data_IF_315901976741
#
_entry.id   IF_315901976741
#
_cell.length_a   1.000
_cell.length_b   1.000
_cell.length_c   1.000
_cell.angle_alpha   90.00
_cell.angle_beta   90.00
_cell.angle_gamma   90.00
#
_symmetry.space_group_name_H-M   'P 1'
#
loop_
_entity.id
_entity.type
_entity.pdbx_description
1 polymer ?
#
# COMPACT_ATOMS: atom_id res chain seq x y z
N UNK A 1 -2.34 22.55 -8.81
CA UNK A 1 -2.33 23.37 -9.87
C UNK A 1 -0.64 23.64 -10.15
N UNK A 2 0.02 23.20 -9.50
CA UNK A 2 1.89 22.51 -9.72
C UNK A 2 1.57 21.79 -11.26
N UNK A 3 0.87 20.96 -11.31
CA UNK A 3 0.72 20.10 -12.51
C UNK A 3 0.20 20.37 -13.77
N UNK A 4 -0.96 21.23 -13.19
CA UNK A 4 -1.68 22.22 -14.55
C UNK A 4 -1.18 23.56 -14.96
N UNK A 5 -0.22 23.89 -14.18
CA UNK A 5 -0.04 25.49 -14.55
C UNK A 5 1.42 25.62 -14.82
N UNK A 6 2.20 24.32 -14.94
CA UNK A 6 3.78 24.06 -14.76
C UNK A 6 4.63 24.85 -13.87
N UNK A 7 5.66 24.60 -13.55
CA UNK A 7 6.21 25.29 -11.93
C UNK A 7 6.72 26.45 -12.60
N UNK A 8 6.55 27.29 -13.97
CA UNK A 8 6.91 28.65 -14.29
C UNK A 8 6.09 29.32 -13.48
N UNK A 9 4.77 29.37 -13.91
CA UNK A 9 3.53 30.23 -13.33
C UNK A 9 3.86 30.42 -11.60
N UNK A 10 4.23 29.63 -10.90
CA UNK A 10 4.26 29.59 -9.33
C UNK A 10 5.36 29.86 -9.14
N UNK A 11 6.67 30.65 -9.90
CA UNK A 11 8.05 30.96 -9.13
C UNK A 11 8.02 32.47 -8.78
N UNK A 12 7.23 32.83 -9.18
CA UNK A 12 6.57 34.72 -9.05
C UNK A 12 5.92 34.53 -7.98
N UNK A 13 6.47 35.61 -6.67
CA UNK A 13 5.36 35.63 -6.12
C UNK A 13 4.32 36.95 -6.69
N UNK A 14 3.37 37.09 -5.81
CA UNK A 14 1.93 37.63 -5.78
C UNK A 14 1.37 36.76 -7.12
N UNK A 15 1.17 35.61 -7.22
CA UNK A 15 0.01 34.81 -8.37
C UNK A 15 -0.96 35.10 -7.59
N UNK A 16 -2.66 35.67 -8.26
CA UNK A 16 -3.21 35.74 -7.99
C UNK A 16 -4.32 34.44 -8.20
N UNK A 17 -4.30 33.50 -7.01
CA UNK A 17 -4.97 32.41 -7.06
C UNK A 17 -6.31 32.37 -6.87
N UNK A 18 -6.96 32.40 -7.97
CA UNK A 18 -8.51 32.16 -8.02
C UNK A 18 -9.18 30.88 -7.99
N UNK A 19 -10.50 30.72 -7.46
CA UNK A 19 -10.48 28.99 -7.02
C UNK A 19 -12.45 29.22 -6.65
N UNK A 20 -13.08 27.89 -7.04
CA UNK A 20 -14.08 27.88 -6.77
C UNK A 20 -13.99 26.79 -5.75
N UNK A 21 -15.23 26.90 -4.85
CA UNK A 21 -15.40 25.52 -4.27
C UNK A 21 -16.17 24.40 -4.88
N UNK A 22 -16.12 23.12 -4.30
CA UNK A 22 -16.78 22.20 -4.78
C UNK A 22 -17.79 22.06 -4.09
N UNK A 23 -19.15 21.37 -4.04
CA UNK A 23 -20.11 21.58 -3.69
C UNK A 23 -19.95 20.05 -2.47
N UNK A 24 -19.20 19.08 -3.57
CA UNK A 24 -19.08 17.94 -3.32
C UNK A 24 -17.89 17.61 -2.51
N UNK A 25 -17.47 16.76 -1.82
CA UNK A 25 -18.24 16.30 -0.42
C UNK A 25 -18.55 17.38 0.44
N UNK A 26 -19.71 17.41 1.06
CA UNK A 26 -20.13 18.32 1.93
C UNK A 26 -19.38 18.66 3.33
N UNK A 27 -18.95 17.56 3.87
CA UNK A 27 -17.86 17.57 5.23
C UNK A 27 -16.30 18.05 4.84
N UNK A 28 -15.93 17.84 3.77
CA UNK A 28 -14.83 18.07 3.27
C UNK A 28 -13.83 19.60 3.78
N UNK A 29 -12.89 19.62 4.48
CA UNK A 29 -12.68 21.08 4.41
C UNK A 29 -12.09 21.84 3.19
N UNK A 30 -12.78 22.83 3.42
CA UNK A 30 -12.57 24.14 2.34
C UNK A 30 -11.13 24.30 1.03
N UNK A 31 -10.62 23.86 2.14
CA UNK A 31 -8.39 23.81 1.33
C UNK A 31 -8.67 22.39 0.29
N UNK A 32 -9.70 21.48 0.61
CA UNK A 32 -9.48 19.87 -0.27
C UNK A 32 -10.28 20.23 -1.13
N UNK A 33 -11.43 21.09 -1.00
CA UNK A 33 -12.27 21.15 -2.39
C UNK A 33 -12.02 22.56 -3.22
N UNK A 34 -10.91 23.01 -2.87
CA UNK A 34 -10.73 24.57 -3.86
C UNK A 34 -10.03 24.12 -5.57
N UNK A 35 -11.16 24.32 -6.12
CA UNK A 35 -10.72 24.05 -7.57
C UNK A 35 -9.99 25.22 -8.16
N UNK A 36 -9.21 25.21 -8.90
CA UNK A 36 -8.50 26.69 -10.06
C UNK A 36 -9.80 27.11 -10.88
N UNK A 37 -9.99 28.15 -11.05
CA UNK A 37 -10.64 29.02 -11.92
C UNK A 37 -10.15 28.54 -13.39
N UNK A 38 -8.41 28.30 -13.50
CA UNK A 38 -7.86 28.41 -15.15
C UNK A 38 -8.39 26.75 -15.27
N UNK A 39 -9.31 25.64 -14.57
CA UNK A 39 -9.69 24.25 -15.43
C UNK A 39 -10.55 24.84 -16.05
N UNK A 40 -11.38 25.79 -15.89
CA UNK A 40 -12.69 26.37 -16.22
C UNK A 40 -12.80 26.82 -17.40
N UNK A 41 -11.16 27.24 -18.09
CA UNK A 41 -11.41 28.18 -19.12
C UNK A 41 -10.43 27.50 -19.89
N UNK A 42 -10.26 26.09 -19.69
CA UNK A 42 -9.34 25.67 -20.53
C UNK A 42 -9.94 24.32 -21.36
N UNK A 43 -9.06 24.14 -22.72
CA UNK A 43 -10.38 23.27 -23.08
C UNK A 43 -10.95 21.99 -22.65
N UNK A 44 -12.67 21.47 -23.29
CA UNK A 44 -13.24 20.62 -22.95
C UNK A 44 -12.94 19.38 -22.43
N UNK A 45 -12.13 19.02 -23.36
CA UNK A 45 -11.13 17.78 -22.78
C UNK A 45 -10.93 17.87 -22.21
N UNK A 46 -9.59 18.64 -21.50
CA UNK A 46 -8.72 18.84 -20.22
C UNK A 46 -9.73 19.12 -19.30
N UNK A 47 -10.41 20.09 -19.13
CA UNK A 47 -11.28 20.27 -18.65
C UNK A 47 -12.05 19.03 -17.25
N UNK A 48 -12.82 18.27 -19.06
CA UNK A 48 -13.56 17.08 -18.40
C UNK A 48 -12.05 15.86 -17.52
N UNK A 49 -11.33 15.63 -18.09
CA UNK A 49 -10.37 14.97 -17.47
C UNK A 49 -9.54 15.24 -15.81
N UNK A 50 -9.13 16.36 -16.12
CA UNK A 50 -9.14 17.13 -14.34
C UNK A 50 -9.90 17.23 -14.00
N UNK A 51 -11.01 17.64 -13.66
CA UNK A 51 -12.63 17.36 -12.67
C UNK A 51 -12.59 16.08 -12.57
N UNK A 52 -12.70 15.28 -13.39
CA UNK A 52 -12.93 13.67 -13.20
C UNK A 52 -11.41 13.15 -12.27
N UNK A 53 -10.40 13.57 -12.39
CA UNK A 53 -9.09 13.03 -11.69
C UNK A 53 -9.33 14.08 -10.80
N UNK A 54 -8.82 15.02 -10.72
CA UNK A 54 -9.10 15.55 -9.16
C UNK A 54 -9.94 15.62 -8.26
N UNK A 55 -10.82 15.84 -8.86
CA UNK A 55 -12.82 16.16 -7.96
C UNK A 55 -12.95 14.66 -7.30
N UNK A 56 -13.36 14.00 -8.68
CA UNK A 56 -13.61 12.66 -8.25
C UNK A 56 -12.76 11.47 -8.11
N UNK A 57 -11.58 11.77 -7.62
CA UNK A 57 -10.38 10.75 -7.63
C UNK A 57 -10.38 11.39 -5.87
N UNK A 58 -9.64 12.40 -5.65
CA UNK A 58 -9.26 13.08 -4.77
C UNK A 58 -10.13 12.73 -3.59
N UNK A 59 -11.52 13.84 -4.02
CA UNK A 59 -12.52 13.96 -2.95
C UNK A 59 -13.58 12.94 -2.40
N UNK A 60 -13.51 12.08 -3.54
CA UNK A 60 -14.73 10.94 -3.49
C UNK A 60 -14.17 10.29 -3.56
N UNK A 61 -13.12 9.08 -4.23
CA UNK A 61 -12.67 7.92 -4.39
C UNK A 61 -11.71 7.32 -3.89
N UNK A 62 -11.07 8.09 -3.13
CA UNK A 62 -9.91 7.65 -2.49
C UNK A 62 -10.29 7.69 -0.98
N UNK A 63 -10.94 8.54 -0.46
CA UNK A 63 -11.28 8.38 0.93
C UNK A 63 -12.68 7.97 1.08
N UNK A 64 -13.24 7.30 0.22
CA UNK A 64 -14.00 6.26 0.07
C UNK A 64 -13.41 4.63 0.48
N UNK A 65 -12.21 4.75 -0.36
CA UNK A 65 -11.49 3.23 -0.50
C UNK A 65 -11.32 3.39 1.08
N UNK A 66 -10.32 4.51 1.81
CA UNK A 66 -9.76 4.23 2.34
C UNK A 66 -10.30 4.13 3.75
N UNK A 67 -11.50 4.23 3.28
CA UNK A 67 -12.28 4.35 4.84
C UNK A 67 -13.40 2.73 4.44
N UNK A 68 -12.89 2.23 3.92
CA UNK A 68 -13.37 0.88 3.33
C UNK A 68 -14.85 0.75 2.97
N UNK A 69 -15.00 1.81 2.61
CA UNK A 69 -16.67 1.76 2.08
C UNK A 69 -16.09 1.58 0.49
N UNK A 70 -17.42 0.77 0.16
CA UNK A 70 -17.36 0.53 -1.27
C UNK A 70 -17.49 1.43 -2.57
N UNK A 71 -17.10 1.38 -3.61
CA UNK A 71 -16.52 2.67 -4.48
C UNK A 71 -18.28 3.19 -4.52
N UNK A 72 -18.31 4.77 -4.70
CA UNK A 72 -19.51 5.21 -4.74
C UNK A 72 -19.62 5.72 -6.39
N UNK A 73 -18.17 5.48 -6.83
CA UNK A 73 -18.28 6.38 -8.19
C UNK A 73 -17.68 5.00 -9.19
N UNK A 74 -18.55 4.02 -9.61
CA UNK A 74 -17.71 2.76 -10.18
C UNK A 74 -17.14 3.39 -11.26
N UNK A 75 -17.60 4.09 -12.33
CA UNK A 75 -16.73 4.59 -13.62
C UNK A 75 -15.17 4.95 -13.70
N UNK A 76 -15.16 5.64 -12.16
CA UNK A 76 -13.39 6.40 -12.00
C UNK A 76 -12.61 5.38 -11.42
N UNK A 77 -11.53 4.56 -12.28
CA UNK A 77 -11.37 3.72 -11.21
C UNK A 77 -10.02 4.29 -10.38
N UNK A 78 -9.73 3.55 -9.50
CA UNK A 78 -9.05 3.57 -8.09
C UNK A 78 -7.73 4.54 -9.09
N UNK A 79 -6.87 5.00 -8.57
CA UNK A 79 -5.17 5.16 -9.39
C UNK A 79 -4.69 3.68 -8.56
N UNK A 80 -3.59 3.56 -9.09
CA UNK A 80 -2.89 2.05 -9.26
C UNK A 80 -2.29 1.54 -7.91
N UNK A 81 -1.50 2.70 -7.52
CA UNK A 81 -0.93 2.91 -6.28
C UNK A 81 -2.26 2.49 -5.21
N UNK A 82 -3.29 2.81 -5.19
CA UNK A 82 -4.53 2.18 -4.15
C UNK A 82 -4.68 1.41 -4.43
N UNK A 83 -5.37 0.92 -5.15
CA UNK A 83 -5.81 -0.63 -6.21
C UNK A 83 -4.62 -1.54 -5.38
N UNK A 84 -2.63 -1.24 -5.55
CA UNK A 84 -2.01 -2.34 -5.11
C UNK A 84 -2.24 -2.48 -3.40
N UNK A 85 -2.30 -1.10 -2.76
CA UNK A 85 -2.92 -0.87 -1.44
C UNK A 85 -4.25 -1.47 -0.48
N UNK A 86 -5.39 -1.23 -1.73
CA UNK A 86 -6.48 -2.30 -0.99
C UNK A 86 -6.45 -3.61 -1.14
N UNK A 87 -5.52 -4.28 -2.68
CA UNK A 87 -5.53 -5.79 -2.27
C UNK A 87 -4.65 -5.99 -1.27
N UNK A 88 -3.28 -5.57 -1.11
CA UNK A 88 -2.38 -5.77 0.20
C UNK A 88 -3.42 -5.81 1.36
N UNK A 89 -3.93 -4.74 1.73
CA UNK A 89 -4.83 -4.84 2.93
C UNK A 89 -6.15 -6.14 2.92
N UNK A 90 -6.89 -6.55 1.80
CA UNK A 90 -7.41 -7.54 1.68
C UNK A 90 -6.67 -9.22 1.13
N UNK A 91 -5.85 -9.16 1.41
CA UNK A 91 -5.14 -10.57 1.21
C UNK A 91 -4.89 -11.18 2.51
N UNK A 92 -5.74 -12.16 1.79
CA UNK A 92 -5.77 -13.57 3.26
C UNK A 92 -4.42 -13.68 3.92
N UNK A 93 -3.76 -13.91 3.41
CA UNK A 93 -1.95 -13.73 4.15
C UNK A 93 -1.38 -12.70 3.96
N UNK A 94 -0.97 -12.29 5.14
CA UNK A 94 -1.08 -11.12 5.45
C UNK A 94 1.43 -11.66 5.79
N UNK A 95 1.66 -10.96 4.82
CA UNK A 95 3.43 -11.28 5.33
C UNK A 95 4.21 -10.72 6.24
N UNK A 96 4.55 -11.37 7.09
CA UNK A 96 5.31 -10.93 7.88
C UNK A 96 5.98 -10.45 7.98
N UNK A 97 6.30 -9.04 9.05
CA UNK A 97 7.50 -7.82 8.72
C UNK A 97 8.83 -9.08 8.76
N UNK A 98 9.79 -8.65 8.13
CA UNK A 98 11.21 -9.00 8.08
C UNK A 98 11.71 -9.10 9.43
N UNK A 99 11.30 -7.82 9.91
CA UNK A 99 11.89 -7.39 11.65
C UNK A 99 11.37 -8.17 12.35
N UNK A 100 10.28 -8.78 12.10
CA UNK A 100 9.78 -9.76 13.03
C UNK A 100 10.10 -10.82 13.20
N UNK A 101 10.69 -11.49 11.94
CA UNK A 101 11.87 -12.54 11.93
C UNK A 101 12.94 -12.29 12.33
N UNK A 102 13.76 -11.42 12.56
CA UNK A 102 15.30 -10.79 12.93
C UNK A 102 15.15 -10.23 14.33
N UNK A 103 13.97 -10.58 15.16
CA UNK A 103 14.41 -9.91 16.18
C UNK A 103 15.33 -10.90 16.95
N UNK A 104 16.80 -10.81 17.24
CA UNK A 104 17.66 -10.72 17.92
C UNK A 104 17.05 -11.66 19.09
N UNK A 105 17.16 -12.93 19.34
CA UNK A 105 16.82 -14.43 20.59
C UNK A 105 18.11 -13.02 21.52
N UNK A 106 17.22 -12.48 22.79
CA UNK A 106 18.29 -12.21 24.04
C UNK A 106 19.24 -13.39 24.39
N UNK A 107 20.55 -13.21 24.58
CA UNK A 107 21.06 -14.45 25.23
C UNK A 107 20.53 -14.18 26.78
N UNK A 108 19.66 -15.10 27.40
CA UNK A 108 19.66 -15.14 28.16
C UNK A 108 19.70 -17.01 28.53
N UNK A 109 21.23 -17.34 28.71
CA UNK A 109 21.48 -18.78 29.39
C UNK A 109 20.25 -18.70 31.08
N UNK A 110 19.58 -19.65 30.67
CA UNK A 110 19.65 -20.68 32.22
C UNK A 110 19.20 -21.94 31.87
N UNK A 111 19.95 -22.83 31.83
CA UNK A 111 19.67 -24.59 31.86
C UNK A 111 18.80 -25.17 32.03
N UNK A 112 17.32 -25.36 32.06
CA UNK A 112 16.66 -26.83 32.36
C UNK A 112 16.24 -27.33 30.90
N UNK A 113 16.11 -28.92 31.15
CA UNK A 113 16.01 -29.89 30.54
C UNK A 113 14.61 -30.36 29.66
N UNK A 114 14.02 -29.88 28.41
CA UNK A 114 13.87 -31.09 27.83
C UNK A 114 12.84 -30.96 26.98
N UNK A 115 13.02 -31.28 25.67
CA UNK A 115 12.54 -31.70 24.01
C UNK A 115 12.40 -30.06 23.15
N UNK A 116 13.84 -30.45 22.91
CA UNK A 116 14.45 -29.72 21.81
C UNK A 116 13.18 -28.93 20.32
N UNK A 117 12.71 -27.96 20.86
CA UNK A 117 12.31 -26.98 19.17
C UNK A 117 13.29 -27.45 18.17
N UNK A 118 13.37 -28.33 17.32
CA UNK A 118 14.28 -27.52 16.27
C UNK A 118 13.51 -27.26 15.46
N UNK A 119 13.36 -25.48 14.83
CA UNK A 119 13.35 -24.88 13.94
C UNK A 119 14.24 -24.85 13.25
N UNK A 120 14.36 -25.38 12.29
CA UNK A 120 15.59 -25.85 10.77
C UNK A 120 15.49 -23.99 10.07
N UNK A 121 16.28 -23.52 10.26
CA UNK A 121 16.50 -22.32 9.54
C UNK A 121 17.06 -23.45 8.07
N UNK A 122 15.64 -23.26 7.12
CA UNK A 122 16.05 -23.71 5.73
C UNK A 122 16.32 -22.51 5.03
N UNK A 123 17.90 -23.09 4.99
CA UNK A 123 18.51 -22.09 3.75
C UNK A 123 18.45 -22.44 2.62
N UNK A 124 17.79 -22.17 1.48
CA UNK A 124 17.56 -21.85 -0.04
C UNK A 124 18.83 -22.28 -0.92
N UNK A 125 19.60 -23.08 -0.32
CA UNK A 125 21.02 -23.20 -1.14
C UNK A 125 21.33 -24.42 -0.51
N UNK A 126 20.88 -25.72 -1.25
CA UNK A 126 21.87 -26.72 -1.66
C UNK A 126 21.30 -28.07 -2.40
N UNK A 127 21.19 -27.82 -3.63
CA UNK A 127 20.49 -28.98 -4.67
C UNK A 127 21.66 -29.67 -4.38
N UNK A 128 22.10 -31.12 -3.56
CA UNK A 128 23.11 -31.91 -4.46
C UNK A 128 22.36 -33.51 -2.91
N UNK A 129 22.26 -34.41 -4.24
CA UNK A 129 22.00 -36.07 -3.52
C UNK A 129 23.11 -36.42 -2.41
N UNK A 130 23.20 -36.47 -1.24
CA UNK A 130 23.41 -36.86 -0.51
C UNK A 130 23.14 -37.69 0.80
N UNK A 131 21.83 -36.83 1.44
CA UNK A 131 21.04 -37.04 2.52
C UNK A 131 20.20 -38.50 2.76
N UNK A 132 19.75 -38.86 2.09
CA UNK A 132 19.45 -40.07 1.58
C UNK A 132 19.99 -41.51 2.74
N UNK A 133 21.27 -41.45 2.87
CA UNK A 133 21.97 -42.26 3.75
C UNK A 133 21.35 -42.53 5.38
N UNK A 134 21.43 -41.33 5.81
CA UNK A 134 21.48 -41.20 7.01
C UNK A 134 20.08 -41.30 7.33
N UNK A 135 18.70 -41.16 7.06
CA UNK A 135 17.33 -41.27 7.20
C UNK A 135 16.95 -42.47 7.44
N UNK A 136 17.81 -43.66 6.94
CA UNK A 136 17.59 -45.10 6.71
C UNK A 136 17.83 -45.61 8.27
N UNK A 137 18.49 -44.70 8.89
CA UNK A 137 19.04 -45.59 10.18
C UNK A 137 18.37 -45.91 11.61
N UNK A 138 17.49 -44.35 11.77
CA UNK A 138 16.80 -44.03 12.71
C UNK A 138 14.93 -45.04 12.97
N UNK A 139 14.84 -45.58 11.86
CA UNK A 139 13.31 -45.98 11.52
C UNK A 139 13.93 -47.87 12.21
N UNK A 140 15.24 -48.24 12.08
CA UNK A 140 14.97 -49.66 12.89
C UNK A 140 14.71 -49.79 14.06
N UNK A 141 14.79 -48.46 15.56
CA UNK A 141 15.18 -48.80 16.76
C UNK A 141 13.88 -48.89 17.64
N UNK A 142 12.39 -48.76 16.66
CA UNK A 142 11.31 -48.89 17.50
C UNK A 142 10.77 -50.13 16.89
N UNK A 143 11.04 -51.23 16.74
CA UNK A 143 10.11 -52.46 17.09
C UNK A 143 10.87 -53.79 18.16
N UNK A 144 10.72 -54.13 18.70
CA UNK A 144 11.28 -55.70 19.79
C UNK A 144 12.47 -55.34 20.63
#
# INVERSE_FOLDING_TARGET
LLEFLGEDVIKHKGLCCRFVIANVPRDAPVTECAIPLAIFQSEQSIRNHYLRTYCIQKIITIPAALQNIRKPVPRVPHPDWLHKRLVEKNSLCKQKRITDVFNSIDKQTHMDNNEQQLILTIDIEDNDEQTKSSIKLVKKKLQQ
#
